data_IF_941119143473
#
_entry.id   IF_941119143473
#
_cell.length_a   1.000
_cell.length_b   1.000
_cell.length_c   1.000
_cell.angle_alpha   90.00
_cell.angle_beta   90.00
_cell.angle_gamma   90.00
#
_symmetry.space_group_name_H-M   'P 1'
#
loop_
_entity.id
_entity.type
_entity.pdbx_description
1 polymer ?
#
# COMPACT_ATOMS: atom_id res chain seq x y z
N UNK A 1 19.85 17.04 9.31
CA UNK A 1 19.00 15.03 8.78
C UNK A 1 17.75 15.26 8.85
N UNK A 2 17.01 14.47 7.67
CA UNK A 2 15.43 14.56 7.62
C UNK A 2 15.12 13.17 8.53
N UNK A 3 15.64 12.50 9.43
CA UNK A 3 15.21 11.93 10.29
C UNK A 3 14.92 12.23 11.51
N UNK A 4 14.07 11.94 12.21
CA UNK A 4 13.24 12.28 13.56
C UNK A 4 13.37 10.89 14.44
N UNK A 5 14.13 10.46 15.26
CA UNK A 5 14.30 9.75 16.28
C UNK A 5 13.19 9.75 17.21
N UNK A 6 12.24 8.53 17.48
CA UNK A 6 10.93 8.31 18.60
C UNK A 6 11.63 7.20 19.08
N UNK A 7 10.75 7.27 20.24
CA UNK A 7 10.86 6.21 21.31
C UNK A 7 9.23 5.86 21.20
N UNK A 8 8.74 4.54 21.09
CA UNK A 8 7.52 3.84 20.63
C UNK A 8 7.17 2.54 22.08
N UNK A 9 6.09 2.16 22.49
CA UNK A 9 6.19 1.14 23.05
C UNK A 9 6.70 -0.17 21.55
N UNK A 10 7.12 -1.05 21.93
CA UNK A 10 7.03 -2.46 21.18
C UNK A 10 5.12 -3.31 21.31
N UNK A 11 4.73 -2.57 20.41
CA UNK A 11 3.02 -3.42 20.54
C UNK A 11 2.41 -2.82 19.41
N UNK A 12 1.74 -4.03 18.78
CA UNK A 12 0.59 -3.80 17.85
C UNK A 12 -0.04 -2.81 17.45
N UNK A 13 -0.35 -1.93 18.53
CA UNK A 13 -1.26 -0.34 18.90
C UNK A 13 -1.27 0.48 19.70
N UNK A 14 -0.81 1.76 19.30
CA UNK A 14 -0.87 2.83 20.40
C UNK A 14 -2.43 3.08 20.84
N UNK A 15 -1.90 3.51 22.01
CA UNK A 15 -3.19 4.04 22.54
C UNK A 15 -3.49 5.66 22.05
N UNK A 16 -4.21 6.67 22.03
CA UNK A 16 -5.06 7.55 21.15
C UNK A 16 -4.08 8.57 21.92
N UNK A 17 -3.56 8.75 23.44
CA UNK A 17 -2.45 9.84 23.86
C UNK A 17 -1.50 9.34 23.76
N UNK A 18 -0.60 7.97 23.30
CA UNK A 18 0.54 8.25 22.67
C UNK A 18 0.78 8.18 21.32
N UNK A 19 -0.56 8.03 20.40
CA UNK A 19 -0.42 8.40 19.06
C UNK A 19 -0.20 9.85 19.03
N UNK A 20 -0.77 10.68 20.13
CA UNK A 20 -0.96 12.42 19.82
C UNK A 20 0.20 12.56 20.38
N UNK A 21 1.26 12.05 21.12
CA UNK A 21 2.69 13.01 21.68
C UNK A 21 3.23 12.00 20.63
N UNK A 22 3.32 10.88 19.90
CA UNK A 22 4.26 10.93 19.00
C UNK A 22 3.60 12.03 17.57
N UNK A 23 2.59 12.10 17.03
CA UNK A 23 2.36 13.02 16.10
C UNK A 23 2.81 14.34 15.97
N UNK A 24 2.49 14.71 17.51
CA UNK A 24 3.56 16.14 18.14
C UNK A 24 4.63 16.39 17.80
N UNK A 25 6.05 15.25 17.75
CA UNK A 25 7.41 15.13 17.41
C UNK A 25 7.24 15.42 16.11
N UNK A 26 6.39 14.44 15.29
CA UNK A 26 6.52 14.41 13.97
C UNK A 26 6.23 16.17 13.38
N UNK A 27 5.14 16.64 13.80
CA UNK A 27 4.82 17.67 13.38
C UNK A 27 5.44 19.20 14.02
N UNK A 28 6.27 18.65 15.10
CA UNK A 28 7.38 19.62 15.27
C UNK A 28 8.84 19.59 14.40
N UNK A 29 9.13 18.59 14.10
CA UNK A 29 10.16 18.08 13.65
C UNK A 29 10.43 18.30 12.19
N UNK A 30 9.25 17.93 11.32
CA UNK A 30 9.02 18.19 10.20
C UNK A 30 8.37 19.55 9.66
N UNK A 31 8.69 19.91 8.48
CA UNK A 31 8.46 21.19 8.10
C UNK A 31 7.83 21.19 6.73
N UNK A 32 7.17 22.19 6.50
CA UNK A 32 6.23 22.14 4.69
C UNK A 32 7.09 21.18 3.87
N UNK A 33 8.28 21.56 3.36
CA UNK A 33 9.31 20.93 2.68
C UNK A 33 8.87 19.55 2.76
N UNK A 34 8.64 18.69 3.86
CA UNK A 34 8.17 17.24 4.09
C UNK A 34 7.01 16.79 3.36
N UNK A 35 6.85 16.14 2.18
CA UNK A 35 5.77 15.71 1.86
C UNK A 35 5.29 14.36 2.32
N UNK A 36 5.56 13.68 2.30
CA UNK A 36 5.48 12.35 3.10
C UNK A 36 6.67 11.97 4.06
N UNK A 37 6.24 10.54 4.59
CA UNK A 37 7.10 10.08 5.79
C UNK A 37 7.31 8.19 5.66
N UNK A 38 8.84 8.09 5.71
CA UNK A 38 8.70 6.60 6.02
C UNK A 38 9.27 6.46 7.47
N UNK A 39 8.44 5.14 7.76
CA UNK A 39 8.58 4.97 9.34
C UNK A 39 8.84 3.30 9.51
N UNK A 40 10.43 3.54 10.19
CA UNK A 40 11.31 2.18 9.69
C UNK A 40 10.79 1.60 10.91
N UNK A 41 10.26 0.46 10.68
CA UNK A 41 9.63 -0.29 11.77
C UNK A 41 8.76 -0.94 11.44
N UNK A 42 8.41 -2.08 12.25
CA UNK A 42 6.97 -3.11 12.31
C UNK A 42 6.02 -3.11 13.09
N UNK A 43 6.64 -2.30 14.39
CA UNK A 43 5.73 -2.14 15.71
C UNK A 43 5.62 -1.36 15.93
N UNK A 44 4.72 0.13 16.61
CA UNK A 44 3.23 -0.25 16.34
C UNK A 44 2.60 0.07 14.20
N UNK A 45 2.26 -0.73 13.88
CA UNK A 45 1.68 -0.43 12.93
C UNK A 45 -0.26 0.22 13.15
N UNK A 46 -0.54 0.00 14.13
CA UNK A 46 -1.89 1.05 14.59
C UNK A 46 -2.08 1.71 15.62
N UNK A 47 -2.80 2.18 15.53
CA UNK A 47 -3.85 3.41 16.62
C UNK A 47 -4.78 3.01 16.79
N UNK A 48 -5.16 2.41 18.25
CA UNK A 48 -6.68 2.15 18.04
C UNK A 48 -7.29 1.26 16.98
N UNK A 49 -8.32 1.08 16.06
CA UNK A 49 -8.45 0.91 15.14
C UNK A 49 -8.01 1.09 14.11
N UNK A 50 -7.20 2.79 14.17
CA UNK A 50 -6.91 3.15 13.38
C UNK A 50 -5.51 2.52 12.89
N UNK A 51 -5.33 2.53 11.15
CA UNK A 51 -3.63 2.50 10.63
C UNK A 51 -2.63 3.72 11.40
N UNK A 52 -1.26 3.50 11.37
CA UNK A 52 -0.53 4.42 11.97
C UNK A 52 -0.33 5.23 10.86
N UNK A 53 -0.35 4.53 9.64
CA UNK A 53 -0.31 5.93 8.49
C UNK A 53 -0.79 6.76 8.34
N UNK A 54 -2.80 6.12 8.45
CA UNK A 54 -3.75 6.86 8.17
C UNK A 54 -4.02 7.93 9.10
N UNK A 55 -3.47 7.39 10.42
CA UNK A 55 -3.54 8.36 11.70
C UNK A 55 -3.32 9.43 11.60
N UNK A 56 -1.84 9.35 11.07
CA UNK A 56 -0.64 10.22 10.70
C UNK A 56 -0.86 10.78 9.79
N UNK A 57 -1.58 10.70 8.63
CA UNK A 57 -2.18 11.70 6.91
C UNK A 57 -3.71 12.34 7.34
N UNK A 58 -3.87 11.79 8.31
CA UNK A 58 -5.78 12.47 8.28
C UNK A 58 -6.02 12.52 9.70
N UNK A 59 -5.57 12.68 10.70
CA UNK A 59 -5.42 12.65 11.83
C UNK A 59 -6.61 10.53 12.63
N UNK A 60 -6.26 10.72 13.71
CA UNK A 60 -6.77 9.79 14.10
C UNK A 60 -8.61 10.36 14.13
N UNK A 61 -9.28 8.96 13.59
CA UNK A 61 -11.04 9.03 13.67
C UNK A 61 -11.46 7.99 15.00
N UNK A 62 -11.79 8.15 15.90
CA UNK A 62 -12.11 7.54 17.02
C UNK A 62 -13.59 6.78 16.60
N UNK A 63 -14.57 7.90 16.14
CA UNK A 63 -15.88 7.08 15.53
C UNK A 63 -16.11 5.86 14.79
N UNK A 64 -14.70 6.14 13.75
CA UNK A 64 -14.62 5.41 13.34
C UNK A 64 -14.36 3.81 13.86
N UNK A 65 -13.52 3.54 14.73
CA UNK A 65 -13.54 2.25 16.01
C UNK A 65 -14.75 2.24 16.56
N UNK A 66 -15.37 2.80 16.87
CA UNK A 66 -17.33 2.94 17.47
C UNK A 66 -18.16 2.09 16.08
N UNK A 67 -18.35 2.89 15.04
CA UNK A 67 -19.19 2.27 13.86
C UNK A 67 -18.29 2.15 12.75
N UNK A 68 -17.87 0.28 13.15
CA UNK A 68 -16.74 0.49 11.83
C UNK A 68 -16.69 0.19 10.67
N UNK A 69 -17.96 0.01 10.22
CA UNK A 69 -18.47 -0.47 8.99
C UNK A 69 -19.10 0.84 8.40
N UNK A 70 -19.21 1.99 9.04
CA UNK A 70 -20.04 2.92 8.42
C UNK A 70 -19.14 3.71 8.06
N UNK A 71 -18.66 4.96 6.77
CA UNK A 71 -17.76 5.32 5.72
C UNK A 71 -17.12 6.30 7.34
N UNK A 72 -16.05 6.56 6.76
CA UNK A 72 -15.22 7.15 7.96
C UNK A 72 -15.69 8.88 7.72
N UNK A 73 -15.42 9.33 8.90
CA UNK A 73 -16.00 11.11 9.07
C UNK A 73 -15.22 11.52 7.77
N UNK A 74 -13.94 11.54 7.27
CA UNK A 74 -13.09 11.79 6.63
C UNK A 74 -13.22 11.10 5.27
N UNK A 75 -13.16 11.40 3.63
CA UNK A 75 -12.49 10.41 2.89
C UNK A 75 -10.92 11.01 2.40
N UNK A 76 -10.22 10.00 1.95
CA UNK A 76 -9.00 11.13 1.29
C UNK A 76 -9.05 12.04 0.00
N UNK A 77 -8.84 13.28 0.94
CA UNK A 77 -8.72 14.30 -0.58
C UNK A 77 -7.45 14.06 -1.55
N UNK A 78 -6.43 13.37 -1.20
CA UNK A 78 -5.38 12.89 -2.06
C UNK A 78 -6.09 11.57 -2.81
N UNK A 79 -7.00 10.83 -2.64
CA UNK A 79 -7.63 9.94 -3.54
C UNK A 79 -8.21 10.16 -4.95
N UNK A 80 -7.20 10.33 -6.29
CA UNK A 80 -7.05 10.52 -7.50
C UNK A 80 -6.61 11.94 -7.58
N UNK A 81 -6.30 12.13 -6.81
CA UNK A 81 -5.70 13.84 -6.65
C UNK A 81 -3.98 13.93 -7.77
N UNK A 82 -4.16 15.38 -8.44
CA UNK A 82 -2.87 15.41 -9.32
C UNK A 82 -1.92 16.39 -8.73
N UNK A 83 -2.33 16.42 -7.25
CA UNK A 83 -1.08 17.01 -6.41
C UNK A 83 0.46 16.05 -6.13
N UNK A 84 1.64 16.41 -6.65
CA UNK A 84 3.03 15.77 -5.76
C UNK A 84 3.00 16.73 -4.88
N UNK A 85 2.74 17.43 -3.97
CA UNK A 85 2.55 18.06 -2.68
C UNK A 85 1.61 18.00 -1.69
N UNK A 86 1.64 16.75 -1.06
CA UNK A 86 0.05 16.31 -0.54
C UNK A 86 0.31 17.22 0.91
N UNK A 87 1.26 17.60 1.24
CA UNK A 87 1.54 17.93 2.35
C UNK A 87 0.83 19.32 2.33
N UNK A 88 2.00 20.91 1.18
CA UNK A 88 1.46 22.07 0.60
C UNK A 88 0.24 22.15 0.47
N UNK A 89 -0.45 21.31 -0.92
CA UNK A 89 -1.47 21.44 -1.51
C UNK A 89 -2.69 20.55 -0.72
N UNK A 90 -2.53 19.73 0.38
CA UNK A 90 -3.98 19.54 1.05
C UNK A 90 -3.59 19.08 2.37
N UNK A 91 -2.61 19.46 3.01
CA UNK A 91 -2.56 19.94 4.37
C UNK A 91 -2.43 17.93 5.39
N UNK A 92 -1.90 17.23 4.58
CA UNK A 92 -1.84 15.83 4.91
C UNK A 92 -0.25 15.01 4.46
N UNK A 93 0.19 14.14 4.77
CA UNK A 93 1.54 13.84 4.97
C UNK A 93 1.15 12.27 4.54
N UNK A 94 1.22 11.32 3.07
CA UNK A 94 1.63 10.31 2.98
C UNK A 94 2.43 9.33 3.89
N UNK A 95 2.12 8.46 4.71
CA UNK A 95 2.80 7.87 5.00
C UNK A 95 3.01 5.79 4.79
N UNK A 96 4.19 5.59 5.11
CA UNK A 96 4.04 4.13 4.66
C UNK A 96 5.41 3.65 5.39
N UNK A 97 5.15 2.32 5.76
CA UNK A 97 6.16 1.76 7.04
C UNK A 97 7.50 0.73 6.46
N UNK A 98 8.26 0.78 6.59
CA UNK A 98 9.30 -0.17 5.85
C UNK A 98 9.43 -1.43 6.70
N UNK A 99 7.99 -2.23 6.32
CA UNK A 99 7.64 -3.06 7.27
C UNK A 99 8.52 -4.32 6.79
N UNK A 100 9.07 -5.28 7.22
CA UNK A 100 8.97 -6.78 6.04
C UNK A 100 9.23 -7.57 7.83
N UNK A 101 9.58 -8.88 7.44
CA UNK A 101 9.63 -10.01 8.74
C UNK A 101 10.73 -9.86 9.28
N UNK A 102 11.80 -9.12 8.78
CA UNK A 102 13.46 -9.20 9.51
C UNK A 102 14.07 -7.98 9.07
N UNK A 103 15.21 -7.32 9.15
CA UNK A 103 15.65 -6.29 8.85
C UNK A 103 16.51 -6.71 7.27
N UNK A 104 16.73 -8.00 7.03
CA UNK A 104 17.41 -8.28 6.15
C UNK A 104 16.41 -7.95 4.96
N UNK A 105 14.89 -8.67 5.12
CA UNK A 105 13.75 -8.75 4.22
C UNK A 105 13.68 -7.20 3.85
N UNK A 106 13.79 -6.08 5.29
CA UNK A 106 13.63 -4.75 5.02
C UNK A 106 14.64 -3.75 4.05
N UNK A 107 15.54 -4.56 4.05
CA UNK A 107 16.60 -3.95 3.03
C UNK A 107 16.98 -4.39 1.77
N UNK A 108 16.67 -5.88 1.55
CA UNK A 108 15.82 -6.19 0.06
C UNK A 108 15.35 -5.68 -0.67
N UNK A 109 13.53 -5.40 0.23
CA UNK A 109 12.87 -4.43 -0.31
C UNK A 109 13.13 -2.86 -0.36
N UNK A 110 14.00 -2.72 0.70
CA UNK A 110 14.63 -1.02 -0.51
C UNK A 110 15.31 -1.62 -1.35
N UNK A 111 16.36 -2.41 -1.81
CA UNK A 111 17.25 -2.54 -3.20
C UNK A 111 15.90 -2.88 -4.12
N UNK A 112 14.83 -2.87 -3.82
CA UNK A 112 14.26 -3.54 -4.74
C UNK A 112 13.54 -1.98 -5.71
N UNK A 113 13.18 -1.26 -4.67
CA UNK A 113 12.56 0.18 -4.75
C UNK A 113 13.71 0.47 -5.47
N UNK A 114 14.82 0.83 -5.05
CA UNK A 114 16.22 1.36 -5.49
C UNK A 114 16.16 1.48 -7.18
N UNK A 115 16.15 -0.43 -7.35
CA UNK A 115 16.05 -0.67 -8.33
C UNK A 115 15.22 -0.42 -9.48
N UNK A 116 14.23 -0.40 -9.10
CA UNK A 116 13.04 0.06 -9.73
C UNK A 116 13.53 0.77 -10.64
N UNK A 117 13.65 2.57 -10.14
CA UNK A 117 13.38 3.90 -10.55
C UNK A 117 13.46 3.90 -11.82
N UNK A 118 12.50 4.33 -12.77
CA UNK A 118 13.05 4.63 -14.22
C UNK A 118 12.67 3.78 -15.22
N UNK A 119 13.05 2.03 -14.62
CA UNK A 119 13.07 1.22 -15.22
C UNK A 119 12.04 0.37 -16.65
N UNK A 120 10.78 0.80 -16.14
CA UNK A 120 9.77 0.67 -16.97
C UNK A 120 9.07 2.06 -17.80
N UNK A 121 7.97 1.59 -19.07
CA UNK A 121 7.53 2.41 -19.86
C UNK A 121 8.31 2.65 -20.83
N UNK A 122 9.80 2.68 -20.79
CA UNK A 122 11.03 2.72 -21.39
C UNK A 122 10.64 2.16 -23.11
N UNK A 123 10.80 3.22 -24.39
CA UNK A 123 10.97 2.66 -25.83
C UNK A 123 11.96 1.12 -25.76
N UNK A 124 10.86 0.05 -26.30
CA UNK A 124 11.63 -1.59 -26.69
C UNK A 124 11.68 -2.19 -25.19
N UNK A 125 11.31 -1.63 -23.52
CA UNK A 125 11.44 -2.52 -22.82
C UNK A 125 10.31 -3.93 -22.83
N UNK A 126 10.69 -5.22 -22.21
CA UNK A 126 9.33 -6.05 -22.69
C UNK A 126 7.98 -5.40 -21.72
N UNK A 127 6.80 -6.01 -21.74
CA UNK A 127 6.05 -5.76 -21.51
C UNK A 127 5.98 -6.28 -19.56
N UNK A 128 5.35 -5.85 -19.30
CA UNK A 128 4.99 -6.38 -17.36
C UNK A 128 3.80 -6.69 -17.77
N UNK A 129 3.31 -7.46 -16.91
CA UNK A 129 1.83 -7.82 -16.28
C UNK A 129 1.63 -7.58 -14.84
N UNK A 130 0.25 -7.03 -14.92
CA UNK A 130 -0.83 -6.45 -13.69
C UNK A 130 -1.97 -7.46 -14.17
N UNK A 131 -1.44 -8.55 -12.84
CA UNK A 131 -3.06 -9.44 -12.41
C UNK A 131 -4.03 -8.48 -11.55
N UNK A 132 -5.66 -9.01 -12.11
CA UNK A 132 -6.17 -8.81 -11.29
C UNK A 132 -7.27 -10.19 -10.69
N UNK A 133 -7.23 -10.52 -9.77
CA UNK A 133 -7.59 -12.23 -9.09
C UNK A 133 -9.00 -11.72 -8.66
N UNK A 134 -9.93 -12.36 -9.06
CA UNK A 134 -11.17 -12.54 -8.99
C UNK A 134 -11.57 -14.03 -8.23
N UNK A 135 -11.29 -14.46 -6.84
CA UNK A 135 -11.37 -15.51 -5.97
C UNK A 135 -13.29 -15.88 -6.23
N UNK A 136 -13.76 -17.20 -5.73
CA UNK A 136 -14.95 -17.67 -5.46
C UNK A 136 -15.50 -16.82 -4.69
N UNK A 137 -14.79 -16.17 -3.59
CA UNK A 137 -15.17 -15.55 -2.32
C UNK A 137 -15.68 -14.01 -2.84
N UNK A 138 -17.10 -14.28 -3.22
CA UNK A 138 -17.72 -13.17 -3.60
C UNK A 138 -17.57 -11.61 -2.70
N UNK A 139 -17.48 -11.97 -1.10
CA UNK A 139 -17.62 -10.58 -0.21
C UNK A 139 -16.23 -10.28 -0.34
N UNK A 140 -14.82 -10.89 -0.59
CA UNK A 140 -13.53 -10.40 -1.20
C UNK A 140 -13.10 -9.89 -2.26
N UNK A 141 -14.29 -10.30 -3.07
CA UNK A 141 -14.10 -9.94 -4.82
C UNK A 141 -15.20 -8.99 -5.37
N UNK A 142 -15.32 -8.05 -4.05
CA UNK A 142 -15.94 -6.94 -4.44
C UNK A 142 -15.20 -5.63 -5.43
N UNK A 143 -13.80 -5.54 -5.23
CA UNK A 143 -13.31 -4.94 -5.78
C UNK A 143 -13.14 -5.51 -7.59
N UNK A 144 -13.79 -6.70 -7.63
CA UNK A 144 -13.73 -7.03 -9.49
C UNK A 144 -14.45 -6.50 -10.28
N UNK A 145 -15.49 -5.21 -9.63
CA UNK A 145 -15.99 -4.09 -10.50
C UNK A 145 -15.46 -3.16 -11.33
N UNK A 146 -14.05 -2.99 -10.66
CA UNK A 146 -12.89 -2.07 -10.74
C UNK A 146 -12.28 -2.39 -11.55
N UNK A 147 -11.81 -3.40 -11.86
CA UNK A 147 -10.56 -4.17 -12.32
C UNK A 147 -10.64 -3.67 -13.85
N UNK A 148 -9.28 -3.31 -14.61
CA UNK A 148 -9.09 -2.59 -15.51
C UNK A 148 -9.66 -4.02 -16.96
N UNK A 149 -10.23 -3.26 -17.84
CA UNK A 149 -10.73 -4.40 -19.15
C UNK A 149 -9.39 -5.11 -19.60
N UNK A 150 -9.07 -6.38 -19.36
CA UNK A 150 -7.82 -7.39 -20.02
C UNK A 150 -7.51 -6.95 -21.41
N UNK A 151 -6.41 -6.90 -21.65
CA UNK A 151 -5.66 -6.78 -22.77
C UNK A 151 -4.43 -5.76 -22.43
N UNK A 152 -3.51 -6.25 -23.72
CA UNK A 152 -2.29 -5.11 -23.64
C UNK A 152 -2.23 -3.81 -23.78
N UNK A 153 -1.95 -2.97 -23.04
CA UNK A 153 -1.97 -1.87 -23.34
C UNK A 153 -0.22 -0.90 -23.76
N UNK A 154 0.05 -1.31 -24.97
CA UNK A 154 1.13 -0.41 -25.67
C UNK A 154 1.66 0.70 -25.44
N UNK A 155 1.05 1.27 -25.09
CA UNK A 155 1.40 3.05 -24.66
C UNK A 155 2.67 3.28 -23.45
N UNK A 156 1.85 2.00 -22.51
CA UNK A 156 2.63 1.78 -21.72
C UNK A 156 3.43 0.64 -21.02
N UNK A 157 3.47 -0.16 -22.04
CA UNK A 157 4.02 -1.36 -21.77
C UNK A 157 3.23 -2.34 -20.93
N UNK A 158 1.78 -2.47 -20.49
CA UNK A 158 1.51 -3.20 -19.28
C UNK A 158 0.67 -4.30 -20.19
N UNK A 159 0.41 -5.65 -19.30
CA UNK A 159 -0.27 -6.65 -20.01
C UNK A 159 -0.90 -6.64 -18.88
N UNK A 160 -2.24 -6.81 -19.17
CA UNK A 160 -3.80 -6.48 -18.34
C UNK A 160 -4.12 -7.96 -18.48
N UNK A 161 -4.46 -8.33 -17.17
CA UNK A 161 -5.06 -9.99 -16.82
C UNK A 161 -5.79 -9.84 -15.87
N UNK A 162 -7.57 -10.68 -15.95
CA UNK A 162 -8.11 -10.59 -15.16
C UNK A 162 -8.75 -12.00 -14.93
N UNK A 163 -8.56 -12.95 -13.94
CA UNK A 163 -8.08 -14.19 -13.45
C UNK A 163 -9.25 -14.53 -12.75
N UNK A 164 -9.99 -16.09 -12.99
CA UNK A 164 -11.05 -16.18 -12.28
C UNK A 164 -10.00 -17.53 -11.16
N UNK A 165 -9.42 -17.19 -10.45
CA UNK A 165 -8.49 -18.05 -9.70
C UNK A 165 -8.27 -17.71 -8.36
N UNK A 166 -7.76 -18.74 -7.65
CA UNK A 166 -7.70 -18.58 -6.04
C UNK A 166 -6.03 -18.05 -5.72
N UNK A 167 -5.30 -18.30 -6.85
CA UNK A 167 -4.28 -18.15 -6.96
C UNK A 167 -3.35 -17.94 -8.17
N UNK A 168 -2.27 -17.51 -8.33
CA UNK A 168 -1.53 -17.67 -9.36
C UNK A 168 -0.25 -18.28 -9.97
N UNK A 169 0.34 -18.75 -10.45
CA UNK A 169 1.59 -20.39 -10.57
C UNK A 169 2.07 -19.58 -11.28
N UNK A 170 4.02 -19.63 -11.50
CA UNK A 170 4.73 -20.03 -12.09
C UNK A 170 4.49 -18.49 -13.35
N UNK A 171 3.92 -17.05 -12.81
CA UNK A 171 3.87 -16.00 -13.70
C UNK A 171 5.44 -15.30 -13.24
N UNK A 172 5.82 -14.53 -14.58
CA UNK A 172 6.93 -13.60 -14.41
C UNK A 172 6.35 -12.10 -14.88
N UNK A 173 7.16 -11.33 -14.87
CA UNK A 173 7.06 -10.07 -14.87
C UNK A 173 6.06 -9.03 -14.18
N UNK A 174 5.72 -9.57 -12.87
CA UNK A 174 4.43 -9.27 -12.24
C UNK A 174 4.55 -7.62 -12.09
N UNK A 175 4.11 -6.86 -12.14
CA UNK A 175 4.07 -5.17 -11.78
C UNK A 175 3.11 -5.00 -10.53
N UNK A 176 1.70 -5.70 -10.99
CA UNK A 176 0.37 -5.68 -10.18
C UNK A 176 -0.25 -7.13 -9.96
N UNK A 177 -0.39 -7.60 -8.24
CA UNK A 177 -0.96 -8.40 -7.91
C UNK A 177 -2.03 -8.08 -7.24
N UNK A 178 -3.15 -7.96 -7.38
CA UNK A 178 -4.51 -7.50 -6.31
C UNK A 178 -5.58 -9.04 -6.49
N UNK A 179 -5.73 -9.32 -5.26
CA UNK A 179 -6.89 -10.27 -5.25
C UNK A 179 -7.22 -10.10 -3.85
N UNK A 180 -8.05 -11.41 -3.49
CA UNK A 180 -9.07 -11.24 -2.51
C UNK A 180 -9.19 -12.66 -1.55
N UNK A 181 -8.04 -13.03 -1.55
CA UNK A 181 -7.84 -14.59 -1.55
C UNK A 181 -7.40 -14.12 0.41
N UNK A 182 -8.08 -15.21 1.20
CA UNK A 182 -7.43 -14.96 2.43
C UNK A 182 -6.44 -15.66 2.97
N UNK A 183 -5.66 -16.43 1.96
CA UNK A 183 -4.30 -16.72 2.10
C UNK A 183 -3.72 -16.73 0.70
N UNK A 184 -2.80 -16.72 0.23
CA UNK A 184 -2.41 -16.83 -1.57
C UNK A 184 -1.49 -18.16 -1.54
N UNK A 185 -1.36 -18.57 -2.27
CA UNK A 185 -0.69 -20.01 -2.29
C UNK A 185 0.24 -19.52 -3.33
N UNK A 186 1.58 -19.76 -3.46
CA UNK A 186 2.18 -20.28 -4.53
C UNK A 186 3.12 -18.50 -4.63
N UNK A 187 3.13 -18.05 -3.71
CA UNK A 187 3.67 -16.76 -3.61
C UNK A 187 5.03 -16.65 -4.30
N UNK A 188 6.02 -17.70 -3.74
CA UNK A 188 7.47 -18.06 -4.15
C UNK A 188 7.44 -18.32 -5.61
N UNK A 189 6.31 -18.50 -6.35
CA UNK A 189 6.62 -18.76 -7.54
C UNK A 189 6.25 -17.43 -8.27
N UNK A 190 6.21 -16.07 -7.86
CA UNK A 190 5.80 -15.23 -8.88
C UNK A 190 6.82 -14.42 -8.95
N UNK A 191 7.76 -14.35 -10.49
CA UNK A 191 8.20 -13.14 -10.78
C UNK A 191 8.40 -12.28 -10.94
N UNK A 192 8.61 -11.18 -9.71
CA UNK A 192 8.06 -9.60 -9.56
C UNK A 192 8.96 -9.15 -10.14
N UNK A 193 9.01 -7.86 -11.00
CA UNK A 193 9.78 -6.93 -11.06
C UNK A 193 10.01 -5.76 -9.82
N UNK A 194 11.21 -5.47 -10.54
CA UNK A 194 11.92 -4.36 -9.49
C UNK A 194 10.32 -3.27 -9.17
N UNK A 195 10.02 -2.87 -7.99
CA UNK A 195 8.62 -1.68 -7.82
C UNK A 195 7.41 -2.02 -8.09
N UNK A 196 7.47 -3.88 -8.21
CA UNK A 196 5.78 -4.31 -8.31
C UNK A 196 5.13 -4.62 -6.48
N UNK A 197 3.77 -4.41 -6.92
CA UNK A 197 2.86 -4.07 -6.00
C UNK A 197 1.97 -5.43 -5.49
N UNK A 198 2.14 -6.47 -4.56
CA UNK A 198 0.93 -7.09 -4.36
C UNK A 198 0.12 -6.59 -3.03
N UNK A 199 -1.54 -7.01 -3.43
CA UNK A 199 -2.12 -7.15 -2.10
C UNK A 199 -3.43 -7.82 -2.25
N UNK A 200 -4.01 -8.08 -1.04
CA UNK A 200 -5.88 -8.78 -1.04
C UNK A 200 -6.47 -8.21 -0.45
N UNK A 201 -7.33 -8.23 -0.54
CA UNK A 201 -8.84 -7.64 -0.18
C UNK A 201 -9.30 -8.42 0.97
N UNK A 202 -8.95 -7.59 2.15
CA UNK A 202 -8.93 -8.67 3.63
C UNK A 202 -9.42 -7.75 5.01
N UNK A 203 -9.69 -8.60 5.55
CA UNK A 203 -10.00 -7.75 7.42
C UNK A 203 -8.92 -7.49 7.80
N UNK A 204 -7.91 -8.20 7.93
CA UNK A 204 -6.46 -7.65 8.84
C UNK A 204 -5.13 -8.27 8.13
N UNK A 205 -5.67 -8.28 6.84
CA UNK A 205 -3.75 -8.46 5.76
C UNK A 205 -2.84 -7.58 6.73
N UNK A 206 -3.43 -5.94 7.41
CA UNK A 206 -2.60 -5.13 7.80
C UNK A 206 -2.03 -5.65 9.62
N UNK A 207 -2.09 -7.31 9.94
CA UNK A 207 -1.41 -7.53 11.30
C UNK A 207 -0.02 -7.96 10.70
N UNK A 208 0.92 -7.13 11.04
CA UNK A 208 2.09 -7.44 10.42
C UNK A 208 2.81 -8.01 11.23
N UNK A 209 2.69 -8.71 12.23
CA UNK A 209 3.53 -9.81 13.21
C UNK A 209 3.06 -11.48 12.34
N UNK A 210 1.65 -11.23 11.52
CA UNK A 210 1.47 -12.67 11.70
C UNK A 210 0.86 -13.24 12.57
N UNK A 211 0.39 -12.72 13.78
CA UNK A 211 -0.74 -13.13 14.61
C UNK A 211 -1.96 -13.50 14.05
N UNK A 212 -2.18 -12.36 12.69
CA UNK A 212 -3.72 -12.75 12.31
C UNK A 212 -4.09 -14.31 12.16
N UNK A 213 -5.48 -14.13 11.53
CA UNK A 213 -5.84 -15.45 11.25
C UNK A 213 -5.64 -15.16 9.53
N UNK A 214 -5.66 -14.44 8.89
CA UNK A 214 -5.20 -14.18 7.04
C UNK A 214 -4.23 -14.03 7.12
N UNK A 215 -3.55 -13.97 6.11
CA UNK A 215 -1.94 -13.84 5.38
C UNK A 215 -1.39 -12.28 5.33
N UNK A 216 -0.64 -12.21 6.35
CA UNK A 216 0.00 -10.92 6.37
C UNK A 216 0.21 -10.31 4.75
N UNK A 217 0.33 -9.05 5.04
CA UNK A 217 0.67 -8.08 4.17
C UNK A 217 2.25 -8.28 4.02
N UNK A 218 3.22 -8.33 4.55
CA UNK A 218 4.44 -8.87 4.98
C UNK A 218 5.06 -9.52 3.69
N UNK A 219 3.96 -11.07 3.98
CA UNK A 219 4.16 -12.13 2.96
C UNK A 219 4.68 -11.73 1.59
N UNK A 220 3.66 -10.48 1.00
CA UNK A 220 4.42 -9.69 0.17
C UNK A 220 5.40 -9.00 -0.30
N UNK A 221 5.69 -8.74 0.62
CA UNK A 221 7.72 -8.24 1.10
C UNK A 221 7.98 -9.33 0.51
N UNK A 222 8.17 -10.56 1.57
CA UNK A 222 8.94 -11.82 1.65
C UNK A 222 8.75 -12.36 0.18
N UNK A 223 8.10 -12.68 -0.70
CA UNK A 223 8.02 -12.89 -1.96
C UNK A 223 8.40 -12.10 -3.00
N UNK A 224 8.93 -10.73 -2.90
CA UNK A 224 9.71 -10.04 -3.47
C UNK A 224 8.80 -8.67 -4.16
N UNK A 225 7.58 -8.99 -3.72
CA UNK A 225 7.32 -7.29 -3.85
C UNK A 225 7.25 -6.28 -3.13
N UNK A 226 7.89 -5.26 -3.72
CA UNK A 226 8.53 -3.99 -3.30
C UNK A 226 7.26 -3.03 -2.43
N UNK A 227 6.38 -3.05 -2.23
CA UNK A 227 5.25 -2.29 -1.18
C UNK A 227 3.97 -3.16 -1.61
N UNK A 228 3.39 -3.28 -0.32
CA UNK A 228 1.53 -3.71 -0.28
C UNK A 228 1.01 -3.06 0.64
N UNK A 229 -0.49 -3.29 1.03
CA UNK A 229 -1.35 -2.47 1.63
C UNK A 229 -2.19 -3.88 1.97
N UNK A 230 -2.58 -3.15 3.70
CA UNK A 230 -3.49 -4.25 4.15
C UNK A 230 -4.64 -3.46 5.70
N UNK A 231 -5.48 -3.91 6.07
CA UNK A 231 -6.34 -3.34 6.87
C UNK A 231 -5.99 -3.86 8.25
N UNK A 232 -5.93 -2.74 9.12
CA UNK A 232 -5.62 -3.04 10.67
C UNK A 232 -6.54 -3.52 11.59
N UNK A 233 -7.79 -3.53 10.89
CA UNK A 233 -9.02 -3.96 11.76
C UNK A 233 -9.85 -3.76 10.46
N UNK A 234 -10.69 -5.10 11.39
CA UNK A 234 -11.91 -5.58 10.64
C UNK A 234 -13.29 -4.28 10.81
N UNK A 235 -13.81 -3.61 10.01
CA UNK A 235 -15.00 -4.54 9.45
C UNK A 235 -15.51 -4.01 8.55
N UNK A 236 -15.97 -4.97 7.51
CA UNK A 236 -16.98 -4.63 6.46
C UNK A 236 -15.77 -4.20 5.03
N UNK A 237 -16.47 -5.38 3.76
CA UNK A 237 -15.65 -5.10 2.79
C UNK A 237 -15.93 -3.95 2.20
N UNK A 238 -15.86 -2.48 1.72
CA UNK A 238 -16.15 -1.70 1.55
C UNK A 238 -14.71 -1.87 0.19
N UNK A 239 -15.14 -1.57 -0.97
CA UNK A 239 -14.19 -0.93 -1.83
C UNK A 239 -12.99 -0.03 -1.50
N UNK A 240 -14.00 0.99 -1.05
CA UNK A 240 -13.26 2.15 -1.04
C UNK A 240 -11.76 2.05 0.07
N UNK A 241 -12.21 1.29 0.68
CA UNK A 241 -10.98 0.76 1.84
C UNK A 241 -9.72 0.00 1.21
N UNK A 242 -9.65 -0.24 0.06
CA UNK A 242 -8.68 -0.90 -0.87
C UNK A 242 -8.49 -0.12 -1.95
N UNK A 243 -7.22 -0.66 -2.60
CA UNK A 243 -6.49 0.28 -3.66
C UNK A 243 -7.76 0.01 -4.96
N UNK A 244 -8.17 0.94 -5.41
CA UNK A 244 -8.88 1.00 -6.75
C UNK A 244 -7.87 0.68 -7.59
N UNK A 245 -7.94 -0.41 -8.05
CA UNK A 245 -7.18 -1.02 -9.19
C UNK A 245 -6.74 0.15 -10.83
N UNK A 246 -7.59 1.03 -11.39
CA UNK A 246 -7.78 1.62 -12.26
C UNK A 246 -6.69 2.97 -11.71
N UNK A 247 -7.05 3.47 -10.45
CA UNK A 247 -6.30 4.39 -9.96
C UNK A 247 -4.58 4.11 -9.38
N UNK A 248 -4.78 2.78 -9.05
CA UNK A 248 -3.24 2.25 -9.00
C UNK A 248 -2.51 2.36 -9.79
N UNK A 249 -2.62 1.66 -10.99
CA UNK A 249 -2.13 1.21 -12.20
C UNK A 249 -1.74 2.71 -13.25
N UNK A 250 -3.16 3.90 -13.32
CA UNK A 250 -2.58 4.57 -13.39
C UNK A 250 -1.66 6.05 -13.21
N UNK A 251 -1.82 5.92 -11.97
CA UNK A 251 -0.72 6.51 -11.09
C UNK A 251 0.71 6.10 -10.97
N UNK A 252 1.24 5.11 -11.31
CA UNK A 252 2.06 4.28 -11.60
C UNK A 252 2.58 4.30 -12.94
N UNK A 253 1.40 4.13 -13.75
CA UNK A 253 1.78 4.33 -15.63
C UNK A 253 1.97 5.69 -15.92
N UNK A 254 1.70 6.69 -14.88
CA UNK A 254 1.93 8.23 -15.05
C UNK A 254 3.25 8.99 -14.54
N UNK A 255 4.37 7.83 -13.80
CA UNK A 255 5.00 7.67 -12.68
C UNK A 255 5.01 8.70 -11.46
N UNK A 256 4.24 8.28 -10.78
CA UNK A 256 4.00 8.21 -9.09
C UNK A 256 4.82 7.43 -8.57
N UNK A 257 5.73 8.03 -7.74
CA UNK A 257 5.93 7.18 -6.74
C UNK A 257 5.14 5.44 -5.68
N UNK A 258 5.53 4.52 -5.31
CA UNK A 258 4.62 3.72 -4.76
C UNK A 258 4.09 4.25 -3.54
N UNK A 259 4.18 5.35 -3.20
CA UNK A 259 3.58 5.45 -1.51
C UNK A 259 2.20 6.67 -2.29
N UNK A 260 2.61 7.90 -3.52
CA UNK A 260 1.85 8.48 -4.06
C UNK A 260 0.96 7.35 -4.71
N UNK A 261 1.39 6.85 -5.83
CA UNK A 261 -0.14 5.46 -6.22
C UNK A 261 -0.72 5.05 -5.22
N UNK A 262 -0.16 4.15 -4.56
CA UNK A 262 -1.34 3.61 -3.46
C UNK A 262 -1.85 4.85 -2.59
N UNK A 263 -1.75 5.65 -1.80
CA UNK A 263 -2.52 6.39 -0.91
C UNK A 263 -3.77 7.25 -1.77
N UNK A 264 -3.26 8.23 -3.68
CA UNK A 264 -4.18 7.95 -4.31
C UNK A 264 -4.95 7.22 -4.79
N UNK A 265 -5.13 5.73 -4.61
CA UNK A 265 -5.51 4.81 -5.02
C UNK A 265 -6.79 4.32 -3.40
N UNK A 266 -6.76 4.88 -2.40
CA UNK A 266 -7.39 4.66 -1.25
C UNK A 266 -8.31 5.82 -1.07
N UNK A 267 -9.48 5.49 -1.15
CA UNK A 267 -10.83 6.64 -0.82
C UNK A 267 -10.82 6.53 0.80
N UNK A 268 -10.61 5.32 1.52
CA UNK A 268 -11.13 5.50 2.85
C UNK A 268 -9.67 4.91 3.63
N UNK A 269 -8.54 5.04 3.86
CA UNK A 269 -7.38 4.90 4.77
C UNK A 269 -7.41 4.41 5.29
N UNK A 270 -8.26 5.08 6.41
CA UNK A 270 -8.22 5.06 7.85
C UNK A 270 -7.86 3.80 8.60
N UNK A 271 -8.16 2.67 8.17
CA UNK A 271 -7.85 1.47 9.01
C UNK A 271 -6.84 0.25 7.95
N UNK A 272 -6.39 0.97 6.98
CA UNK A 272 -5.23 0.70 5.88
C UNK A 272 -3.89 0.98 6.48
N UNK A 273 -2.89 -0.20 6.56
CA UNK A 273 -1.75 0.70 6.67
C UNK A 273 -1.15 0.11 5.19
N UNK A 274 -0.11 0.89 5.07
CA UNK A 274 0.72 0.82 3.71
C UNK A 274 2.00 0.50 4.12
N UNK A 275 2.54 -0.39 3.74
CA UNK A 275 4.24 -0.89 3.92
C UNK A 275 5.05 -0.74 2.23
N UNK A 276 6.51 -0.33 2.60
CA UNK A 276 7.36 -0.59 1.38
C UNK A 276 7.79 0.35 0.99
N UNK A 277 8.78 -0.32 0.34
CA UNK A 277 9.75 1.41 0.55
C UNK A 277 9.17 2.38 -0.67
N UNK A 278 8.66 3.67 0.01
CA UNK A 278 8.09 4.54 -0.31
C UNK A 278 8.49 5.48 -1.78
N UNK A 279 9.55 5.06 -2.01
CA UNK A 279 10.17 5.94 -3.35
C UNK A 279 10.25 5.53 -5.13
N UNK A 280 10.01 4.33 -4.67
CA UNK A 280 9.64 3.41 -6.15
C UNK A 280 9.18 3.87 -6.66
N UNK A 281 9.66 4.41 -8.17
CA UNK A 281 9.38 4.90 -9.15
C UNK A 281 9.48 4.15 -10.59
N UNK A 282 8.66 2.96 -10.61
CA UNK A 282 9.15 2.45 -11.84
C UNK A 282 9.14 3.20 -13.28
N UNK A 283 8.22 3.74 -13.15
CA UNK A 283 7.72 4.32 -14.29
C UNK A 283 8.09 5.86 -14.80
N UNK A 284 8.80 6.62 -13.40
CA UNK A 284 9.33 7.76 -13.40
C UNK A 284 9.85 7.58 -14.39
N UNK A 285 10.21 9.13 -15.25
CA UNK A 285 11.18 9.60 -16.21
C UNK A 285 12.23 9.72 -15.59
N UNK A 286 13.70 9.27 -16.30
CA UNK A 286 14.62 9.72 -16.31
C UNK A 286 15.13 11.04 -15.95
N UNK A 287 15.47 11.57 -15.22
CA UNK A 287 15.69 12.87 -14.71
C UNK A 287 17.20 13.43 -15.87
#
# INVERSE_FOLDING_TARGET
AQVLRVELPVRAKLSPDEFRAFDRKVSAYFGADIQALALAWVKPWAVSCNSITAALALGFDGELCEHSCEPPLRFSPYFNSPSTRPYVDLGLRPSMLLAADDVAGAKAMIDRGVASDSTLGQRGAPPVNAYFVITPDKARSTRGYFFPPPGRQDRIGVDIHVEHTTALENVDRVLIYLTGAVRVAKLDTIGWVPGGVGDHLTSIGGVLDGSGSQMSATAWIASGATASYGTVSEPCAHPQKFPHSQVLLLQYAQGSSVIEAYWKSVAWPQQGVFIGEPLAAPFARRQ
#
